data_IF_468260196979
#
_entry.id   IF_468260196979
#
_cell.length_a   1.000
_cell.length_b   1.000
_cell.length_c   1.000
_cell.angle_alpha   90.00
_cell.angle_beta   90.00
_cell.angle_gamma   90.00
#
_symmetry.space_group_name_H-M   'P 1'
#
loop_
_entity.id
_entity.type
_entity.pdbx_description
1 polymer ?
#
# COMPACT_ATOMS: atom_id res chain seq x y z
N UNK A 1 22.15 0.94 6.22
CA UNK A 1 20.54 0.55 6.11
C UNK A 1 20.07 1.17 5.43
N UNK A 2 19.04 0.64 4.40
CA UNK A 2 18.71 1.96 3.51
C UNK A 2 17.36 1.18 3.30
N UNK A 3 16.23 2.01 4.22
CA UNK A 3 14.58 2.01 3.62
C UNK A 3 14.37 2.42 2.27
N UNK A 4 13.32 1.90 1.26
CA UNK A 4 12.63 1.96 0.68
C UNK A 4 11.51 2.39 0.90
N UNK A 5 11.49 3.81 0.61
CA UNK A 5 10.29 4.79 1.27
C UNK A 5 8.92 4.91 0.18
N UNK A 6 7.75 4.63 0.20
CA UNK A 6 6.83 4.65 -0.71
C UNK A 6 6.29 6.31 -0.19
N UNK A 7 6.25 7.49 -0.95
CA UNK A 7 5.69 8.59 -0.59
C UNK A 7 3.95 8.67 -0.93
N UNK A 8 2.93 7.69 -0.37
CA UNK A 8 1.85 8.31 -0.60
C UNK A 8 1.36 8.14 0.75
N UNK A 9 -0.28 9.12 1.07
CA UNK A 9 -0.66 9.46 2.29
C UNK A 9 -1.17 8.24 2.68
N UNK A 10 -0.96 6.90 2.21
CA UNK A 10 -1.41 5.44 3.06
C UNK A 10 -0.76 5.43 3.68
N UNK A 11 0.78 6.02 3.55
CA UNK A 11 1.96 5.78 4.51
C UNK A 11 2.08 6.81 5.33
N UNK A 12 1.41 7.91 5.11
CA UNK A 12 2.52 9.00 6.10
C UNK A 12 2.29 8.67 8.01
N UNK A 13 1.21 8.10 8.42
CA UNK A 13 1.28 8.21 9.83
C UNK A 13 2.45 7.16 10.16
N UNK A 14 3.10 6.33 9.43
CA UNK A 14 4.08 5.27 9.51
C UNK A 14 4.96 6.48 9.62
N UNK A 15 5.49 7.34 8.24
CA UNK A 15 6.30 8.40 8.12
C UNK A 15 6.75 9.15 9.25
N UNK A 16 5.29 9.99 9.56
CA UNK A 16 5.68 10.43 10.97
C UNK A 16 6.20 10.05 12.20
N UNK A 17 5.69 8.64 12.68
CA UNK A 17 5.90 7.75 13.49
C UNK A 17 7.71 8.00 13.50
N UNK A 18 8.11 7.37 11.76
CA UNK A 18 9.56 7.11 12.10
C UNK A 18 10.57 8.14 12.53
N UNK A 19 9.76 9.66 11.58
CA UNK A 19 10.35 10.76 11.94
C UNK A 19 10.69 11.19 13.85
N UNK A 20 9.50 10.88 14.36
CA UNK A 20 9.88 11.26 15.98
C UNK A 20 9.84 10.10 16.48
N UNK A 21 10.36 9.08 16.23
CA UNK A 21 10.98 7.59 16.58
C UNK A 21 12.47 8.60 17.46
N UNK A 22 13.13 7.76 18.50
CA UNK A 22 13.88 8.17 18.91
C UNK A 22 15.14 6.98 18.36
N UNK A 23 15.38 7.29 17.14
CA UNK A 23 16.66 6.80 15.86
C UNK A 23 17.62 7.70 15.69
N UNK A 24 18.49 7.29 15.61
CA UNK A 24 20.10 8.42 15.22
C UNK A 24 19.75 8.69 13.96
N UNK A 25 19.97 10.19 14.02
CA UNK A 25 20.36 11.01 12.70
C UNK A 25 20.80 10.30 11.63
N UNK A 26 21.77 9.63 11.25
CA UNK A 26 21.87 8.48 10.58
C UNK A 26 20.97 7.65 10.07
N UNK A 27 20.35 7.08 10.88
CA UNK A 27 18.90 6.29 10.61
C UNK A 27 17.77 7.16 9.93
N UNK A 28 18.06 8.17 10.35
CA UNK A 28 16.43 8.83 10.01
C UNK A 28 16.77 9.35 8.24
N UNK A 29 18.34 9.92 7.55
CA UNK A 29 18.54 9.80 6.72
C UNK A 29 18.26 9.25 6.07
N UNK A 30 19.21 7.83 6.46
CA UNK A 30 18.40 6.96 5.39
C UNK A 30 17.41 6.39 4.85
N UNK A 31 16.62 6.10 6.24
CA UNK A 31 15.12 6.47 6.01
C UNK A 31 14.01 7.26 4.29
N UNK A 32 14.67 8.47 4.82
CA UNK A 32 14.08 9.54 3.84
C UNK A 32 15.35 9.60 2.58
N UNK A 33 16.22 8.90 2.49
CA UNK A 33 17.42 8.53 1.19
C UNK A 33 16.46 8.05 0.03
N UNK A 34 15.73 6.82 0.59
CA UNK A 34 15.52 6.12 -1.08
C UNK A 34 13.60 6.13 -1.11
N UNK A 35 13.16 7.09 -2.10
CA UNK A 35 11.91 7.33 -2.17
C UNK A 35 11.45 7.05 -3.47
N UNK A 36 10.38 5.83 -3.79
CA UNK A 36 9.94 5.64 -5.25
C UNK A 36 8.56 4.64 -4.99
N UNK A 37 7.87 4.83 -6.76
CA UNK A 37 6.98 4.45 -6.69
C UNK A 37 7.02 2.79 -5.91
N UNK A 38 5.73 2.11 -5.85
CA UNK A 38 6.01 0.56 -5.18
C UNK A 38 6.90 0.05 -6.30
N UNK A 39 6.66 -0.33 -7.40
CA UNK A 39 7.09 -0.85 -8.73
C UNK A 39 8.94 -1.04 -8.74
N UNK A 40 9.05 0.54 -8.35
CA UNK A 40 10.81 0.84 -8.29
C UNK A 40 11.36 -0.41 -7.07
N UNK A 41 10.58 0.03 -5.96
CA UNK A 41 10.96 -0.26 -4.23
C UNK A 41 11.03 -2.12 -4.80
N UNK A 42 9.76 -2.70 -5.40
CA UNK A 42 10.02 -4.03 -5.44
C UNK A 42 10.97 -4.13 -5.98
N UNK A 43 11.30 -3.51 -7.15
CA UNK A 43 13.04 -4.26 -8.10
C UNK A 43 14.04 -3.93 -7.22
N UNK A 44 14.20 -2.98 -6.37
CA UNK A 44 15.66 -2.32 -5.61
C UNK A 44 15.04 -3.49 -4.24
N UNK A 45 14.12 -3.72 -3.94
CA UNK A 45 14.43 -4.62 -2.59
C UNK A 45 14.52 -5.93 -3.52
N UNK A 46 14.31 -6.62 -4.45
CA UNK A 46 14.54 -7.92 -5.01
C UNK A 46 15.76 -7.71 -5.36
N UNK A 47 16.67 -6.83 -5.74
CA UNK A 47 18.14 -7.00 -6.26
C UNK A 47 18.65 -6.42 -5.01
N UNK A 48 18.23 -6.72 -3.77
CA UNK A 48 19.11 -6.60 -2.58
C UNK A 48 19.62 -4.51 -2.58
N UNK A 49 19.53 -3.95 -3.19
CA UNK A 49 19.64 -2.49 -3.47
C UNK A 49 18.92 -2.07 -2.40
N UNK A 50 17.93 -2.14 -1.36
CA UNK A 50 17.71 -1.62 -0.44
C UNK A 50 17.59 -2.82 0.62
N UNK A 51 17.23 -2.37 2.06
CA UNK A 51 17.05 -3.55 3.44
C UNK A 51 15.87 -3.64 3.33
N UNK A 52 14.80 -2.87 3.40
CA UNK A 52 13.21 -2.94 3.89
C UNK A 52 12.17 -1.84 3.14
N UNK A 53 10.89 -2.40 2.50
CA UNK A 53 10.18 -1.53 1.79
C UNK A 53 8.89 -2.30 2.47
N UNK A 54 7.56 -1.46 2.25
CA UNK A 54 6.68 -1.62 2.13
C UNK A 54 5.92 -2.22 0.50
N UNK A 55 6.04 -3.23 0.01
CA UNK A 55 6.28 -3.51 -1.24
C UNK A 55 4.84 -4.51 -1.74
N UNK A 56 4.54 -4.16 -2.83
CA UNK A 56 3.13 -4.92 -3.42
C UNK A 56 3.02 -6.52 -2.53
N UNK A 57 1.39 -6.67 -2.65
CA UNK A 57 1.35 -8.09 -1.85
C UNK A 57 1.67 -8.75 -2.43
N UNK A 58 1.87 -9.20 -4.10
CA UNK A 58 1.89 -9.70 -4.82
C UNK A 58 4.03 -9.94 -5.06
N UNK A 59 3.97 -9.01 -4.55
CA UNK A 59 5.44 -8.98 -4.90
C UNK A 59 6.45 -9.54 -3.80
N UNK A 60 5.52 -9.38 -2.61
CA UNK A 60 6.28 -10.07 -1.16
C UNK A 60 5.84 -11.50 -1.15
N UNK A 61 5.22 -12.94 -1.92
CA UNK A 61 5.37 -13.55 -2.26
C UNK A 61 6.80 -14.35 -2.61
N UNK A 62 7.86 -13.72 -2.69
CA UNK A 62 8.84 -14.49 -3.47
C UNK A 62 9.54 -14.83 -2.12
N UNK A 63 10.16 -15.97 -2.12
CA UNK A 63 10.66 -16.68 -1.04
C UNK A 63 12.09 -16.08 -0.24
N UNK A 64 12.58 -15.51 -0.81
CA UNK A 64 14.18 -14.59 -0.52
C UNK A 64 13.80 -13.23 -0.11
N UNK A 65 12.27 -12.84 0.23
CA UNK A 65 11.96 -12.06 1.22
C UNK A 65 10.89 -12.52 2.33
N UNK A 66 11.30 -11.82 3.69
CA UNK A 66 10.93 -11.60 4.81
C UNK A 66 10.10 -11.01 5.21
N UNK A 67 8.87 -11.25 5.76
CA UNK A 67 7.52 -10.39 5.98
C UNK A 67 7.17 -10.24 7.28
N UNK A 68 7.14 -8.80 7.58
CA UNK A 68 6.17 -8.76 8.67
C UNK A 68 4.59 -8.45 8.80
N UNK A 69 3.90 -8.63 10.12
CA UNK A 69 2.24 -8.57 10.12
C UNK A 69 2.19 -6.99 9.89
N UNK A 70 2.80 -6.54 8.89
CA UNK A 70 2.53 -4.98 9.00
C UNK A 70 2.00 -4.59 6.90
N UNK A 71 1.23 -3.67 6.82
CA UNK A 71 1.19 -3.58 5.55
C UNK A 71 0.20 -2.56 5.13
N UNK A 72 -0.47 -2.25 3.85
CA UNK A 72 -1.56 -1.15 3.72
C UNK A 72 -2.40 -2.06 3.46
N UNK A 73 -3.60 -2.09 4.07
CA UNK A 73 -4.92 -3.08 4.65
C UNK A 73 -6.17 -1.92 4.29
N UNK A 74 -6.85 -2.69 3.09
CA UNK A 74 -8.76 -1.49 3.28
C UNK A 74 -9.21 -2.88 4.33
N UNK A 75 -9.72 -2.41 5.37
CA UNK A 75 -10.88 -3.10 5.77
C UNK A 75 -11.82 -3.75 5.08
N UNK A 76 -12.47 -2.61 4.60
CA UNK A 76 -13.58 -2.69 3.33
C UNK A 76 -13.25 -1.93 2.19
N UNK A 77 -12.92 -1.00 2.12
CA UNK A 77 -12.75 0.29 0.88
C UNK A 77 -11.80 1.14 1.11
N UNK A 78 -10.96 1.31 -0.03
CA UNK A 78 -9.53 2.01 0.25
C UNK A 78 -9.73 3.49 -0.45
N UNK A 79 -10.21 4.23 -1.24
CA UNK A 79 -10.79 5.14 -1.81
C UNK A 79 -9.61 5.86 -2.70
N UNK A 80 -8.02 4.95 -2.59
CA UNK A 80 -7.20 5.67 -3.00
C UNK A 80 -6.80 4.10 -4.15
N UNK A 81 -7.41 3.53 -4.48
CA UNK A 81 -7.03 1.80 -5.52
C UNK A 81 -7.65 1.64 -6.15
N UNK A 82 -8.53 2.23 -7.33
CA UNK A 82 -9.74 2.04 -7.97
C UNK A 82 -9.66 1.55 -9.47
N UNK A 83 -10.53 0.97 -10.59
CA UNK A 83 -10.81 1.25 -11.66
C UNK A 83 -11.78 1.95 -12.42
N UNK A 84 -11.35 3.12 -12.89
CA UNK A 84 -11.92 3.93 -14.07
C UNK A 84 -13.25 2.90 -14.62
N UNK A 85 -14.48 3.70 -14.13
CA UNK A 85 -15.38 3.11 -15.23
C UNK A 85 -15.61 3.43 -16.66
N UNK A 86 -16.31 2.60 -17.45
CA UNK A 86 -15.97 3.48 -19.14
C UNK A 86 -15.25 3.55 -19.58
N UNK A 87 -13.81 3.31 -19.22
CA UNK A 87 -12.57 3.67 -19.78
C UNK A 87 -11.74 2.16 -20.49
N UNK A 88 -11.13 2.71 -21.10
CA UNK A 88 -10.10 1.51 -21.76
C UNK A 88 -9.50 0.54 -20.81
N UNK A 89 -9.35 -0.34 -20.93
CA UNK A 89 -8.53 -1.66 -19.91
C UNK A 89 -6.84 -0.75 -19.97
N UNK A 90 -6.51 -0.04 -18.64
CA UNK A 90 -4.88 0.13 -18.47
C UNK A 90 -4.90 0.06 -17.02
N UNK A 91 -3.40 -1.04 -17.35
CA UNK A 91 -2.79 -1.23 -16.39
C UNK A 91 -1.89 -0.28 -15.46
N UNK A 92 -2.46 0.20 -13.86
CA UNK A 92 -1.17 1.13 -13.56
C UNK A 92 0.46 0.57 -13.31
N UNK A 93 1.54 0.81 -14.37
CA UNK A 93 2.82 0.73 -13.78
C UNK A 93 3.56 0.49 -12.70
N UNK A 94 2.63 1.25 -11.45
CA UNK A 94 3.32 1.26 -9.98
C UNK A 94 2.65 0.09 -9.08
N UNK A 95 1.79 -0.53 -9.44
CA UNK A 95 0.93 -1.41 -8.73
C UNK A 95 0.34 -3.17 -9.22
N UNK A 96 1.70 -4.20 -8.81
CA UNK A 96 1.42 -5.27 -9.58
C UNK A 96 -0.02 -5.84 -8.89
N UNK A 97 -0.23 -5.55 -7.53
CA UNK A 97 -1.13 -6.24 -6.86
C UNK A 97 -2.65 -5.86 -7.25
N UNK A 98 -2.39 -4.21 -7.36
CA UNK A 98 -4.00 -3.61 -7.99
C UNK A 98 -4.53 -4.37 -9.29
N UNK A 99 -3.43 -4.19 -10.19
CA UNK A 99 -3.52 -4.49 -11.57
C UNK A 99 -4.13 -5.91 -11.71
N UNK A 100 -3.33 -6.89 -10.79
CA UNK A 100 -3.73 -8.21 -10.59
C UNK A 100 -5.22 -8.69 -9.59
N UNK A 101 -5.37 -7.65 -8.97
CA UNK A 101 -6.74 -8.04 -8.24
C UNK A 101 -7.86 -7.58 -9.09
N UNK A 102 -7.69 -6.46 -10.22
CA UNK A 102 -8.47 -5.61 -11.05
C UNK A 102 -8.79 -6.96 -11.85
N UNK A 103 -7.75 -7.73 -11.97
CA UNK A 103 -8.20 -9.40 -12.93
C UNK A 103 -8.76 -9.70 -12.53
N UNK A 104 -8.72 -10.36 -10.97
CA UNK A 104 -9.29 -11.31 -10.39
C UNK A 104 -10.85 -10.94 -10.16
N UNK A 105 -11.23 -9.87 -10.20
CA UNK A 105 -12.17 -9.37 -9.55
C UNK A 105 -12.91 -8.83 -11.50
N UNK A 106 -12.35 -9.53 -12.37
CA UNK A 106 -13.02 -9.36 -13.79
C UNK A 106 -13.59 -7.84 -14.26
N UNK A 107 -12.82 -7.09 -13.26
CA UNK A 107 -12.72 -5.56 -13.75
C UNK A 107 -12.14 -4.88 -14.87
N UNK A 108 -12.91 -4.49 -15.52
CA UNK A 108 -12.28 -3.67 -17.07
C UNK A 108 -12.50 -2.07 -17.21
N UNK A 109 -11.20 -1.47 -17.30
CA UNK A 109 -10.81 0.33 -17.25
C UNK A 109 -9.70 0.39 -16.89
N UNK A 110 -9.47 1.46 -16.44
CA UNK A 110 -7.67 2.01 -16.05
C UNK A 110 -7.92 2.11 -14.53
N UNK A 111 -6.78 1.20 -14.13
CA UNK A 111 -6.28 1.20 -12.93
C UNK A 111 -5.97 2.36 -12.51
N UNK A 112 -6.05 3.08 -11.33
CA UNK A 112 -5.61 4.13 -10.95
C UNK A 112 -5.20 3.90 -9.43
N UNK A 113 -3.86 4.41 -9.11
CA UNK A 113 -3.75 4.18 -7.73
C UNK A 113 -2.95 5.58 -7.05
N UNK A 114 -2.79 5.12 -5.45
CA UNK A 114 -2.28 6.29 -4.53
C UNK A 114 -2.67 7.87 -4.47
N UNK A 115 -2.43 8.77 -3.96
CA UNK A 115 -2.93 10.17 -4.05
C UNK A 115 -3.05 10.59 -5.47
N UNK A 116 -3.12 10.03 -6.66
CA UNK A 116 -3.70 10.34 -7.46
C UNK A 116 -5.26 9.65 -7.81
N UNK A 117 -5.33 8.30 -7.55
CA UNK A 117 -6.62 8.08 -7.33
C UNK A 117 -7.49 8.54 -6.13
N UNK A 118 -6.85 8.67 -4.99
CA UNK A 118 -7.27 9.90 -4.04
C UNK A 118 -8.16 10.79 -4.64
N UNK A 119 -7.72 12.00 -5.37
CA UNK A 119 -7.87 12.76 -6.16
C UNK A 119 -8.44 12.72 -6.95
N UNK A 120 -8.78 11.84 -7.79
CA UNK A 120 -9.87 11.45 -8.96
C UNK A 120 -11.05 11.35 -8.38
N UNK A 121 -11.01 10.41 -7.22
CA UNK A 121 -11.76 9.93 -6.54
C UNK A 121 -13.14 11.18 -5.81
N UNK A 122 -12.21 12.02 -4.90
CA UNK A 122 -12.53 13.49 -4.33
C UNK A 122 -13.28 14.27 -5.62
N UNK A 123 -12.80 14.16 -6.62
CA UNK A 123 -13.11 15.62 -8.12
C UNK A 123 -14.20 15.02 -8.68
N UNK A 124 -14.07 13.71 -8.96
CA UNK A 124 -14.90 12.66 -10.31
C UNK A 124 -16.12 12.50 -9.51
N UNK A 125 -16.09 11.69 -8.07
CA UNK A 125 -17.33 11.26 -7.29
C UNK A 125 -16.92 10.02 -6.92
N UNK A 126 -17.54 9.07 -6.30
CA UNK A 126 -17.73 7.98 -6.31
C UNK A 126 -18.11 7.20 -7.47
N UNK A 127 -19.24 7.13 -8.35
CA UNK A 127 -19.79 7.07 -9.45
C UNK A 127 -18.85 6.14 -10.31
N UNK A 128 -17.96 7.34 -10.47
CA UNK A 128 -17.03 7.15 -11.81
C UNK A 128 -16.02 6.12 -11.65
N UNK A 129 -15.82 4.91 -10.41
CA UNK A 129 -15.28 4.38 -10.09
C UNK A 129 -15.22 3.32 -9.51
N UNK A 130 -14.65 1.98 -9.61
CA UNK A 130 -14.95 0.32 -8.97
C UNK A 130 -13.75 0.91 -7.57
N UNK A 131 -14.10 0.54 -6.56
CA UNK A 131 -13.17 0.63 -5.55
C UNK A 131 -12.91 -0.72 -5.00
N UNK A 132 -11.56 -1.53 -5.80
CA UNK A 132 -11.26 -2.91 -5.61
C UNK A 132 -11.15 -2.76 -4.32
N UNK A 133 -10.88 -2.55 -3.28
CA UNK A 133 -10.93 -3.14 -1.82
C UNK A 133 -12.68 -3.28 -1.30
N UNK A 134 -13.35 -2.17 -1.63
CA UNK A 134 -14.95 -2.49 -1.51
C UNK A 134 -15.60 -3.69 -2.04
N UNK A 135 -14.93 -4.44 -3.82
CA UNK A 135 -15.87 -4.69 -4.48
C UNK A 135 -14.52 -6.66 -3.88
N UNK A 136 -13.53 -6.35 -3.58
CA UNK A 136 -12.93 -7.95 -2.73
C UNK A 136 -13.92 -8.06 -1.60
N UNK A 137 -14.18 -7.19 -0.78
CA UNK A 137 -14.45 -7.19 0.31
C UNK A 137 -16.05 -7.62 0.73
N UNK A 138 -17.03 -7.66 -0.51
CA UNK A 138 -18.25 -7.91 -0.74
C UNK A 138 -18.60 -9.11 -1.98
N UNK A 139 -17.19 -9.46 -2.57
CA UNK A 139 -17.22 -10.93 -2.87
C UNK A 139 -16.68 -11.73 -1.67
N UNK A 140 -15.90 -10.99 -0.58
CA UNK A 140 -15.04 -12.57 0.04
C UNK A 140 -15.88 -12.39 1.54
N UNK A 141 -16.23 -11.30 2.35
CA UNK A 141 -16.31 -10.63 3.43
C UNK A 141 -14.88 -10.60 3.92
N UNK A 142 -14.11 -10.27 3.05
CA UNK A 142 -12.31 -10.47 3.68
C UNK A 142 -11.33 -9.05 3.62
N UNK A 143 -10.91 -8.22 4.40
CA UNK A 143 -9.95 -7.30 3.80
C UNK A 143 -9.22 -7.52 2.96
N UNK A 144 -8.64 -6.31 2.05
CA UNK A 144 -7.32 -6.81 1.21
C UNK A 144 -6.20 -5.89 1.70
N UNK A 145 -5.35 -6.65 1.29
CA UNK A 145 -3.74 -6.15 1.77
C UNK A 145 -3.38 -5.74 0.21
N UNK A 146 -3.09 -4.23 0.00
CA UNK A 146 -2.36 -3.88 -0.98
C UNK A 146 -0.70 -3.81 -1.08
N UNK A 147 0.11 -3.78 0.40
CA UNK A 147 1.34 -3.69 0.14
C UNK A 147 1.39 -4.35 1.76
N UNK A 148 2.50 -4.97 1.75
CA UNK A 148 3.63 -5.94 2.59
C UNK A 148 4.42 -5.78 3.19
N UNK A 149 5.25 -5.18 4.30
CA UNK A 149 6.75 -4.88 4.76
C UNK A 149 7.31 -5.81 4.61
N UNK A 150 8.20 -5.89 3.66
CA UNK A 150 9.29 -7.03 3.48
C UNK A 150 10.59 -6.76 3.44
N UNK A 151 11.48 -7.50 3.89
CA UNK A 151 12.78 -7.12 4.34
C UNK A 151 13.96 -8.48 3.87
N UNK A 152 15.27 -8.07 3.28
CA UNK A 152 16.15 -8.87 3.13
C UNK A 152 17.36 -8.72 4.45
N UNK A 153 17.37 -8.04 5.32
CA UNK A 153 18.27 -7.46 6.22
C UNK A 153 18.42 -6.77 7.41
N UNK A 154 18.39 -7.02 8.59
CA UNK A 154 17.96 -6.36 9.65
C UNK A 154 16.22 -6.35 10.71
N UNK A 155 16.25 -7.49 9.82
CA UNK A 155 14.88 -8.14 10.62
C UNK A 155 14.46 -7.53 12.11
N UNK A 156 15.68 -8.02 12.95
CA UNK A 156 15.08 -7.67 14.37
C UNK A 156 14.58 -5.71 14.69
N UNK A 157 15.86 -4.90 13.84
CA UNK A 157 15.43 -3.53 14.16
C UNK A 157 13.92 -3.44 13.84
N UNK A 158 13.44 -4.12 12.30
CA UNK A 158 12.32 -3.86 11.59
C UNK A 158 11.08 -4.23 12.30
N UNK A 159 11.22 -5.18 12.79
CA UNK A 159 9.92 -5.86 13.71
C UNK A 159 10.11 -4.98 15.06
N UNK A 160 10.91 -4.76 16.17
CA UNK A 160 10.22 -3.99 16.90
C UNK A 160 10.18 -2.68 17.09
N UNK A 161 10.51 -1.85 15.87
CA UNK A 161 10.30 -0.31 15.13
C UNK A 161 8.73 -0.62 14.57
N UNK A 162 8.26 -1.83 13.72
CA UNK A 162 6.75 -1.95 13.37
C UNK A 162 6.01 -2.81 14.82
N UNK A 163 5.99 -3.29 15.64
CA UNK A 163 5.52 -3.71 16.81
C UNK A 163 5.18 -1.97 17.83
N UNK A 164 6.31 -1.13 17.84
CA UNK A 164 5.68 0.17 18.51
C UNK A 164 5.32 0.75 17.71
N UNK A 165 4.88 0.68 16.62
CA UNK A 165 3.64 1.76 15.62
C UNK A 165 2.72 1.33 15.74
N UNK A 166 2.82 -0.08 15.52
CA UNK A 166 1.01 -0.55 15.50
C UNK A 166 0.45 -0.83 17.50
N UNK A 167 1.24 0.02 18.30
CA UNK A 167 0.66 -0.15 19.13
C UNK A 167 0.45 1.99 19.60
N UNK A 168 0.93 2.71 18.58
CA UNK A 168 0.84 3.99 18.86
C UNK A 168 -0.19 4.66 17.80
N UNK A 169 -0.90 5.29 18.81
CA UNK A 169 -2.13 6.33 17.49
C UNK A 169 -0.85 7.49 17.84
N UNK A 170 -0.91 7.41 16.22
CA UNK A 170 0.10 8.49 15.77
C UNK A 170 -0.87 9.52 15.35
N UNK A 171 -0.46 11.05 15.96
CA UNK A 171 -1.28 12.31 15.65
C UNK A 171 -0.38 12.53 14.56
N UNK A 172 -0.54 13.05 13.52
CA UNK A 172 0.07 14.03 12.26
C UNK A 172 0.01 15.24 12.65
N UNK A 173 1.15 15.94 12.92
CA UNK A 173 1.25 17.58 12.65
C UNK A 173 0.59 18.43 12.01
N UNK A 174 -0.08 19.51 12.26
CA UNK A 174 -0.91 20.14 11.12
C UNK A 174 0.34 20.72 10.36
N UNK A 175 1.35 21.42 10.11
CA UNK A 175 2.33 21.91 9.35
C UNK A 175 2.89 20.53 8.34
N UNK A 176 2.93 19.20 8.94
CA UNK A 176 2.93 18.04 7.92
C UNK A 176 1.84 17.96 7.26
N UNK A 177 0.95 17.66 7.82
CA UNK A 177 -0.54 18.00 7.06
C UNK A 177 -1.07 18.93 6.24
N UNK A 178 -0.97 20.12 5.85
CA UNK A 178 -0.56 21.18 5.59
C UNK A 178 0.46 21.18 3.86
N UNK A 179 1.54 20.86 4.37
CA UNK A 179 2.25 20.43 3.42
C UNK A 179 2.01 19.49 2.57
N UNK A 180 1.40 18.27 3.11
CA UNK A 180 1.16 16.97 2.04
C UNK A 180 -0.10 17.70 1.04
N UNK A 181 -1.38 18.40 2.11
CA UNK A 181 -1.94 18.72 1.70
C UNK A 181 -2.12 19.67 0.27
N UNK A 182 -1.13 20.57 0.41
CA UNK A 182 -0.61 21.47 -0.58
C UNK A 182 0.08 20.54 -1.67
N UNK A 183 0.86 20.01 -1.68
CA UNK A 183 1.55 19.36 -2.37
C UNK A 183 1.11 18.32 -3.12
N UNK A 184 -0.05 17.95 -2.80
CA UNK A 184 -1.08 16.68 -3.61
C UNK A 184 -2.33 17.39 -4.31
N UNK A 185 -2.41 18.45 -3.78
CA UNK A 185 -3.83 19.34 -3.81
C UNK A 185 -4.95 18.52 -3.40
N UNK A 186 -4.75 18.40 -2.32
CA UNK A 186 -5.81 17.49 -1.91
C UNK A 186 -6.04 18.57 -0.17
N UNK A 187 -7.67 18.16 0.25
CA UNK A 187 -7.94 19.47 1.81
C UNK A 187 -7.05 18.36 2.51
N UNK A 188 -6.80 19.05 3.87
CA UNK A 188 -6.32 18.53 4.98
C UNK A 188 -7.27 17.81 5.80
N UNK A 189 -8.46 17.79 5.33
CA UNK A 189 -10.01 17.32 5.85
C UNK A 189 -10.23 16.00 5.18
N UNK A 190 -10.17 16.10 3.76
CA UNK A 190 -10.24 15.13 3.09
C UNK A 190 -9.10 14.05 3.31
N UNK A 191 -7.76 14.55 3.37
CA UNK A 191 -6.71 13.75 4.05
C UNK A 191 -6.84 12.29 5.55
N UNK A 192 -7.40 13.16 6.67
CA UNK A 192 -7.72 13.10 7.80
C UNK A 192 -8.83 11.77 7.53
N UNK A 193 -9.79 12.23 6.29
CA UNK A 193 -10.95 11.22 6.58
C UNK A 193 -10.34 9.97 5.20
N UNK A 194 -9.56 10.05 4.97
CA UNK A 194 -9.38 9.00 3.89
C UNK A 194 -8.34 8.05 4.69
N UNK A 195 -7.70 8.83 5.68
CA UNK A 195 -6.54 7.43 6.41
C UNK A 195 -7.29 6.94 7.23
N UNK A 196 -8.63 6.93 7.53
CA UNK A 196 -9.63 6.61 8.51
C UNK A 196 -10.25 5.14 7.61
N UNK A 197 -9.73 4.67 6.16
CA UNK A 197 -10.03 3.81 5.48
C UNK A 197 -8.90 2.94 5.88
N UNK A 198 -7.45 3.52 6.12
CA UNK A 198 -6.46 2.61 6.22
C UNK A 198 -6.36 1.98 7.36
N UNK A 199 -5.78 0.65 7.07
CA UNK A 199 -5.40 -0.24 8.55
C UNK A 199 -3.71 -0.57 8.34
N UNK A 200 -3.47 -1.11 9.38
CA UNK A 200 -1.90 -1.73 8.76
C UNK A 200 -1.31 -3.03 9.81
N UNK A 201 -1.82 -3.05 10.57
CA UNK A 201 -2.10 -4.98 10.91
C UNK A 201 -2.61 -5.56 10.29
N UNK A 202 -1.77 -7.04 9.91
CA UNK A 202 -1.96 -8.06 9.30
C UNK A 202 -2.05 -9.11 10.23
N UNK A 203 -3.31 -9.50 10.83
CA UNK A 203 -4.66 -10.73 11.46
C UNK A 203 -4.31 -11.54 10.47
N UNK A 204 -5.22 -12.30 11.33
CA UNK A 204 -5.54 -14.06 10.77
C UNK A 204 -6.72 -13.42 9.91
N UNK A 205 -7.59 -12.64 9.60
CA UNK A 205 -8.49 -12.29 8.55
C UNK A 205 -7.55 -11.57 7.52
N UNK A 206 -6.75 -10.91 7.42
CA UNK A 206 -5.58 -10.43 6.28
C UNK A 206 -4.94 -11.66 5.90
N UNK A 207 -4.17 -12.48 6.58
CA UNK A 207 -3.42 -13.60 6.26
C UNK A 207 -4.90 -14.65 5.27
N UNK A 208 -5.74 -14.84 5.91
CA UNK A 208 -7.06 -15.52 4.73
C UNK A 208 -6.95 -14.65 4.08
N UNK A 209 -6.98 -13.56 3.31
CA UNK A 209 -7.28 -12.79 2.50
C UNK A 209 -5.97 -12.93 1.43
N UNK A 210 -4.96 -12.48 2.14
CA UNK A 210 -3.81 -12.79 0.96
C UNK A 210 -3.68 -14.53 0.65
N UNK A 211 -4.13 -15.42 1.28
CA UNK A 211 -4.27 -16.84 0.50
C UNK A 211 -5.43 -16.81 -0.02
N UNK A 212 -6.26 -16.63 -0.33
CA UNK A 212 -7.78 -16.68 -1.13
C UNK A 212 -6.96 -15.90 -2.60
N UNK A 213 -6.42 -14.61 -2.24
CA UNK A 213 -5.84 -13.72 -3.61
C UNK A 213 -5.13 -14.38 -3.99
N UNK A 214 -3.57 -14.87 -3.70
CA UNK A 214 -2.63 -15.45 -4.33
C UNK A 214 -3.58 -16.68 -4.70
N UNK A 215 -4.18 -17.60 -4.37
CA UNK A 215 -4.87 -18.56 -5.03
C UNK A 215 -5.44 -17.82 -6.54
N UNK A 216 -6.32 -17.27 -6.42
CA UNK A 216 -7.25 -16.95 -7.55
C UNK A 216 -6.34 -16.24 -8.41
N UNK A 217 -5.54 -15.57 -8.24
CA UNK A 217 -4.88 -14.82 -9.08
C UNK A 217 -3.78 -16.13 -9.60
N UNK A 218 -3.32 -16.96 -9.13
CA UNK A 218 -2.46 -18.20 -9.43
C UNK A 218 -3.57 -19.13 -10.21
N UNK A 219 -4.73 -19.41 -10.13
CA UNK A 219 -5.72 -19.59 -11.53
C UNK A 219 -5.61 -18.81 -12.84
N UNK A 220 -6.11 -17.75 -12.26
CA UNK A 220 -6.14 -17.32 -13.80
C UNK A 220 -4.73 -17.05 -14.49
N UNK A 221 -3.70 -16.95 -13.56
CA UNK A 221 -2.55 -17.33 -14.84
C UNK A 221 -2.57 -18.48 -15.85
N UNK A 222 -2.96 -19.64 -14.70
CA UNK A 222 -2.86 -21.06 -15.16
C UNK A 222 -3.78 -20.86 -16.81
N UNK A 223 -5.15 -21.02 -16.61
CA UNK A 223 -6.01 -20.62 -17.21
C UNK A 223 -5.92 -20.13 -18.70
N UNK A 224 -4.65 -18.76 -18.63
CA UNK A 224 -4.11 -18.01 -19.93
C UNK A 224 -3.27 -18.56 -20.64
N UNK A 225 -2.71 -19.80 -19.89
CA UNK A 225 -1.65 -20.68 -20.75
C UNK A 225 -1.90 -22.40 -21.34
N UNK A 226 -3.04 -22.16 -21.08
CA UNK A 226 -3.61 -23.51 -22.00
C UNK A 226 -4.79 -22.21 -23.00
#
# INVERSE_FOLDING_TARGET
>A
MIFGKIDYLNLLPFHVFLKSAPLSSQIKKAIEFKKGVPSKLNRALNARKIDASVISSIASKKANLKKLNFGIVAKKEVKSVLVRKNSAPKPDPASASSNALAKVLKLNGEVIIGDRALKAYLREGKECFYDLGKIWHEKTNLPFVFGRFSYVKNGSFYKKLVAKFLQKNVKIPNYILAKYAKSRDISEQDIKWYLKFISYKIGPKEQKSLRKFFKENRLLKAAKKN
#
